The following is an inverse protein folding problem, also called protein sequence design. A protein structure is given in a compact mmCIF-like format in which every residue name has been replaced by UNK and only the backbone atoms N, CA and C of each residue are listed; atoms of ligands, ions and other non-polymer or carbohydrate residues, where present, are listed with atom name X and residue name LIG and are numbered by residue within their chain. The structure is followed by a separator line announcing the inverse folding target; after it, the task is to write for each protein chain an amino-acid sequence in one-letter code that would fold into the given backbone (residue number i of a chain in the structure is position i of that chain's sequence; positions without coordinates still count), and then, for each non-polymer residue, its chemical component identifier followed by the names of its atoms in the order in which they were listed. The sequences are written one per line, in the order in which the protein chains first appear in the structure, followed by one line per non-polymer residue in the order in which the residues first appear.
data_IF_732483686441
#
_entry.id   IF_732483686441
#
_cell.length_a   1.000
_cell.length_b   1.000
_cell.length_c   1.000
_cell.angle_alpha   90.00
_cell.angle_beta   90.00
_cell.angle_gamma   90.00
#
_symmetry.space_group_name_H-M   'P 1'
#
loop_
_entity.id
_entity.type
_entity.pdbx_description
1 polymer ?
#
# COMPACT_ATOMS: atom_id res chain seq x y z
N UNK A 1 -2.86 72.03 7.06
CA UNK A 1 -2.85 71.14 6.67
C UNK A 1 -2.83 69.73 7.00
N UNK A 2 -3.81 68.45 6.97
CA UNK A 2 -4.08 66.92 7.63
C UNK A 2 -3.12 66.26 6.73
N UNK A 3 -2.24 65.62 6.92
CA UNK A 3 -1.54 64.36 5.92
C UNK A 3 -2.58 63.42 6.68
N UNK A 4 -3.19 62.61 5.98
CA UNK A 4 -3.86 61.57 6.27
C UNK A 4 -2.57 60.31 5.76
N UNK A 5 -2.47 60.00 7.10
CA UNK A 5 -1.53 58.75 7.27
C UNK A 5 -2.38 57.40 6.73
N UNK A 6 -2.72 56.96 5.45
CA UNK A 6 -3.23 55.82 5.34
C UNK A 6 -2.66 54.83 5.88
N UNK A 7 -2.86 54.43 7.23
CA UNK A 7 -2.48 53.03 7.64
C UNK A 7 -2.73 52.00 7.14
N UNK A 8 -1.92 51.62 5.73
CA UNK A 8 -1.63 49.99 4.88
C UNK A 8 -1.71 49.65 5.75
N UNK A 9 -2.64 48.26 6.39
CA UNK A 9 -2.63 47.57 7.39
C UNK A 9 -2.55 46.26 6.08
N UNK A 10 -1.81 45.65 5.99
CA UNK A 10 -1.44 44.89 4.79
C UNK A 10 -1.24 43.32 6.02
N UNK A 11 -3.01 43.46 5.73
CA UNK A 11 -3.21 41.93 6.42
C UNK A 11 -2.48 40.98 5.33
N UNK A 12 -1.47 40.32 6.02
CA UNK A 12 -1.65 39.35 5.42
C UNK A 12 -1.78 37.72 5.71
N UNK A 13 -2.60 37.54 4.88
CA UNK A 13 -3.17 36.56 4.75
C UNK A 13 -1.88 35.12 5.86
N UNK A 14 -2.73 35.10 6.90
CA UNK A 14 -1.15 34.16 7.19
C UNK A 14 -1.69 32.79 6.50
N UNK A 15 -1.40 32.58 5.73
CA UNK A 15 -1.19 30.99 4.90
C UNK A 15 -0.97 30.36 5.99
N UNK A 16 -1.65 29.91 7.17
CA UNK A 16 -0.67 28.67 7.57
C UNK A 16 -0.36 27.63 6.68
N UNK A 17 0.65 27.44 6.07
CA UNK A 17 0.87 26.16 5.29
C UNK A 17 0.50 24.80 6.71
N UNK A 18 -0.44 24.81 6.65
CA UNK A 18 -1.03 23.05 7.21
C UNK A 18 0.50 22.57 6.25
N UNK A 19 1.43 22.28 6.84
CA UNK A 19 1.78 20.91 6.33
C UNK A 19 0.99 19.98 6.11
N UNK A 20 0.09 19.80 4.97
CA UNK A 20 -0.68 19.00 4.69
C UNK A 20 0.38 17.91 5.30
N UNK A 21 0.35 16.88 6.24
CA UNK A 21 0.91 15.52 6.05
C UNK A 21 -0.49 14.68 4.88
N UNK A 22 0.40 14.84 3.54
CA UNK A 22 -0.25 13.97 2.88
C UNK A 22 0.27 12.72 3.35
N UNK A 23 -0.76 12.23 4.29
CA UNK A 23 -0.51 10.59 4.51
C UNK A 23 -1.00 9.95 3.35
N UNK A 24 0.97 9.39 2.53
CA UNK A 24 0.69 8.34 1.88
C UNK A 24 0.25 7.34 2.27
N UNK A 25 -0.97 6.75 1.96
CA UNK A 25 -1.36 5.26 2.75
C UNK A 25 -1.15 4.38 1.46
N UNK A 26 -0.33 4.75 0.39
CA UNK A 26 -0.18 3.29 -0.32
C UNK A 26 1.54 3.14 -0.57
N UNK A 27 2.59 4.13 0.47
CA UNK A 27 3.83 3.79 0.70
C UNK A 27 4.04 3.01 2.38
N UNK A 28 3.94 1.82 2.46
CA UNK A 28 3.73 1.66 4.10
C UNK A 28 4.25 0.29 4.07
N UNK A 29 4.66 -0.40 5.35
CA UNK A 29 5.08 -1.66 5.85
C UNK A 29 3.57 -2.14 6.62
N UNK A 30 2.58 -3.24 6.15
CA UNK A 30 1.50 -3.52 6.81
C UNK A 30 1.71 -5.11 7.03
N UNK A 31 1.07 -5.09 8.13
CA UNK A 31 1.05 -6.75 8.55
C UNK A 31 -0.25 -6.94 9.48
N UNK A 32 -0.67 -8.65 8.81
CA UNK A 32 -1.25 -9.71 9.51
C UNK A 32 -0.75 -10.49 10.08
N UNK A 33 -1.44 -10.55 11.37
CA UNK A 33 -0.84 -11.14 12.70
C UNK A 33 -1.64 -12.44 12.52
N UNK A 34 -2.94 -12.58 12.11
CA UNK A 34 -3.12 -14.06 12.05
C UNK A 34 -2.75 -15.14 11.36
N UNK A 35 -2.56 -14.67 10.09
CA UNK A 35 -1.57 -15.30 8.72
C UNK A 35 -0.46 -15.36 8.87
N UNK A 36 0.32 -14.11 9.47
CA UNK A 36 1.73 -14.13 9.74
C UNK A 36 2.11 -13.32 8.21
N UNK A 37 1.13 -12.61 7.55
CA UNK A 37 1.11 -11.93 6.31
C UNK A 37 2.05 -10.37 6.50
N UNK A 38 2.55 -10.24 5.35
CA UNK A 38 3.09 -8.51 5.61
C UNK A 38 2.46 -8.22 4.16
N UNK A 39 2.57 -6.97 4.16
CA UNK A 39 2.31 -5.83 2.67
C UNK A 39 3.27 -5.17 2.71
N UNK A 40 4.79 -5.32 1.67
CA UNK A 40 5.57 -3.89 1.75
C UNK A 40 5.18 -3.19 0.16
N UNK A 41 4.73 -1.87 0.40
CA UNK A 41 4.37 -1.54 -0.92
C UNK A 41 4.69 -0.07 -0.78
N UNK A 42 4.93 0.52 -2.36
CA UNK A 42 5.16 1.83 -2.77
C UNK A 42 4.34 2.35 -3.73
N UNK A 43 3.40 2.52 -3.72
CA UNK A 43 2.30 2.83 -4.70
C UNK A 43 2.14 4.06 -5.89
N UNK A 44 3.44 4.42 -5.28
CA UNK A 44 3.29 6.23 -5.79
C UNK A 44 4.70 5.76 -6.59
N UNK A 45 5.96 5.40 -6.21
CA UNK A 45 7.50 5.55 -6.67
C UNK A 45 7.76 4.04 -7.44
N UNK A 46 7.01 3.22 -7.13
CA UNK A 46 7.33 2.04 -7.22
C UNK A 46 8.90 1.47 -7.03
N UNK A 47 9.21 1.80 -5.76
CA UNK A 47 10.75 1.80 -5.67
C UNK A 47 10.86 0.29 -4.95
N UNK A 48 10.01 -1.15 -4.97
CA UNK A 48 9.84 -1.90 -3.93
C UNK A 48 11.11 -2.96 -5.07
N UNK A 49 11.97 -3.36 -4.42
CA UNK A 49 12.91 -4.62 -5.14
C UNK A 49 12.61 -6.12 -4.22
N UNK A 50 11.63 -6.62 -4.99
CA UNK A 50 11.24 -8.06 -3.78
C UNK A 50 12.55 -9.28 -4.14
N UNK A 51 12.64 -9.64 -3.08
CA UNK A 51 13.57 -10.68 -2.79
C UNK A 51 13.64 -11.66 -3.42
N UNK A 52 14.90 -12.21 -3.99
CA UNK A 52 14.93 -13.57 -4.95
C UNK A 52 13.73 -13.12 -6.52
N UNK A 53 13.58 -12.08 -6.59
CA UNK A 53 12.86 -11.75 -7.87
C UNK A 53 13.65 -10.56 -8.57
N UNK A 54 15.15 -10.23 -8.15
CA UNK A 54 15.29 -8.50 -8.85
C UNK A 54 15.50 -8.85 -10.15
N UNK A 55 15.31 -9.77 -11.19
CA UNK A 55 14.86 -9.96 -12.63
C UNK A 55 13.90 -8.80 -12.57
N UNK A 56 13.23 -8.91 -11.81
CA UNK A 56 11.75 -7.47 -11.93
C UNK A 56 11.94 -6.41 -12.18
N UNK A 57 13.04 -5.98 -11.38
CA UNK A 57 13.35 -4.64 -11.30
C UNK A 57 12.45 -3.90 -9.81
N UNK A 58 12.11 -3.13 -9.98
CA UNK A 58 11.68 -2.39 -9.36
C UNK A 58 9.97 -2.51 -9.76
N UNK A 59 9.41 -2.77 -8.29
CA UNK A 59 7.66 -2.81 -8.72
C UNK A 59 6.90 -1.77 -7.66
N UNK A 60 5.59 -2.21 -7.50
CA UNK A 60 4.65 -1.66 -6.44
C UNK A 60 5.22 -2.18 -5.23
N UNK A 61 5.41 -3.33 -4.73
CA UNK A 61 4.95 -3.99 -3.96
C UNK A 61 5.06 -5.52 -3.99
N UNK A 62 4.98 -6.26 -2.53
CA UNK A 62 4.73 -7.42 -2.50
C UNK A 62 4.07 -8.25 -1.36
N UNK A 63 3.16 -9.47 -1.24
CA UNK A 63 2.89 -9.31 -0.27
C UNK A 63 3.64 -10.78 0.37
N UNK A 64 4.31 -10.81 1.60
CA UNK A 64 5.36 -12.36 2.11
C UNK A 64 4.71 -12.88 3.27
N UNK A 65 5.43 -13.87 3.70
CA UNK A 65 4.97 -14.60 4.51
C UNK A 65 6.17 -14.36 5.43
N UNK A 66 5.81 -14.40 7.15
CA UNK A 66 7.07 -14.08 7.70
C UNK A 66 8.02 -15.73 7.59
N UNK A 67 8.67 -15.58 7.67
CA UNK A 67 10.22 -16.57 7.98
C UNK A 67 9.77 -17.59 6.65
N UNK A 68 9.54 -17.05 5.47
CA UNK A 68 9.46 -17.66 4.33
C UNK A 68 9.76 -16.88 2.82
N UNK A 69 10.37 -17.73 1.85
CA UNK A 69 10.84 -16.69 0.93
C UNK A 69 9.96 -16.85 -0.05
N UNK A 70 8.55 -17.10 -0.06
CA UNK A 70 7.59 -16.93 -1.01
C UNK A 70 6.46 -15.93 -0.25
N UNK A 71 6.58 -15.23 -2.24
CA UNK A 71 5.82 -13.68 -1.88
C UNK A 71 4.70 -13.77 -3.47
N UNK A 72 3.38 -13.29 -3.51
CA UNK A 72 2.71 -12.45 -4.60
C UNK A 72 3.56 -11.23 -4.98
N UNK A 73 3.78 -11.12 -5.97
CA UNK A 73 5.01 -9.62 -5.98
C UNK A 73 2.88 -8.78 -6.99
N UNK A 74 2.98 -8.03 -6.61
CA UNK A 74 2.27 -6.77 -7.12
C UNK A 74 2.73 -6.21 -8.54
N UNK A 75 2.50 -6.43 -9.43
CA UNK A 75 2.34 -6.45 -10.97
C UNK A 75 2.50 -4.44 -11.49
N UNK A 76 1.25 -4.50 -10.73
CA UNK A 76 0.67 -2.97 -10.76
C UNK A 76 -0.61 -2.82 -9.62
N UNK A 77 -0.50 -1.36 -9.51
CA UNK A 77 -1.07 -0.48 -8.57
C UNK A 77 -1.78 0.47 -9.32
N UNK A 78 -3.12 0.89 -9.21
CA UNK A 78 -4.11 2.04 -9.46
C UNK A 78 -4.70 2.70 -8.41
N UNK A 79 -3.94 3.79 -8.42
CA UNK A 79 -4.81 4.42 -6.52
C UNK A 79 -6.18 5.23 -7.54
N UNK A 80 -7.22 5.22 -6.53
CA UNK A 80 -8.10 5.73 -6.66
C UNK A 80 -8.70 6.27 -5.00
N UNK A 81 -8.47 7.51 -5.23
CA UNK A 81 -8.65 8.07 -3.42
C UNK A 81 -8.22 7.54 -2.52
N UNK A 82 -8.91 6.32 -1.65
CA UNK A 82 -8.12 5.57 -0.19
C UNK A 82 -8.23 4.16 -0.86
N UNK A 83 -8.25 3.55 -2.02
CA UNK A 83 -8.22 2.40 -2.41
C UNK A 83 -7.34 2.17 -3.90
N UNK A 84 -6.85 1.00 -3.83
CA UNK A 84 -5.85 0.68 -5.27
C UNK A 84 -6.16 -0.37 -5.71
N UNK A 85 -6.42 -0.85 -6.72
CA UNK A 85 -6.97 -1.75 -7.94
C UNK A 85 -5.44 -2.67 -7.68
N UNK A 86 -5.08 -3.61 -7.69
CA UNK A 86 -3.66 -4.20 -7.55
C UNK A 86 -3.95 -5.57 -8.78
N UNK A 87 -2.63 -6.06 -9.83
CA UNK A 87 -2.64 -7.06 -10.36
C UNK A 87 -1.56 -7.71 -9.68
N UNK A 88 -1.53 -9.65 -8.92
CA UNK A 88 -0.68 -9.73 -8.31
C UNK A 88 -0.67 -11.22 -8.86
N UNK A 89 0.76 -11.48 -9.32
CA UNK A 89 1.40 -12.82 -9.71
C UNK A 89 2.12 -13.45 -8.47
N UNK A 90 1.93 -15.14 -8.30
CA UNK A 90 2.64 -15.95 -7.55
C UNK A 90 3.78 -15.74 -7.74
N UNK A 91 4.99 -16.01 -6.81
CA UNK A 91 6.46 -16.17 -7.12
C UNK A 91 6.90 -17.17 -8.00
N UNK A 92 6.27 -18.57 -8.53
CA UNK A 92 6.19 -19.17 -9.51
C UNK A 92 5.84 -18.30 -10.82
N UNK A 93 4.82 -17.36 -10.93
CA UNK A 93 4.95 -17.41 -12.42
C UNK A 93 2.89 -18.10 -12.63
N UNK A 94 2.84 -19.07 -12.16
CA UNK A 94 1.49 -19.78 -12.66
C UNK A 94 0.55 -19.39 -11.87
N UNK A 95 -0.11 -18.39 -11.05
CA UNK A 95 -1.41 -18.18 -10.58
C UNK A 95 -1.25 -16.69 -10.88
N UNK A 96 -2.34 -16.08 -11.11
CA UNK A 96 -2.77 -14.70 -11.16
C UNK A 96 -3.76 -14.22 -10.49
N UNK A 97 -4.00 -12.91 -9.88
CA UNK A 97 -5.07 -12.66 -9.35
C UNK A 97 -5.37 -10.75 -9.32
N UNK A 98 -6.60 -10.83 -9.31
CA UNK A 98 -6.57 -8.96 -8.55
C UNK A 98 -7.63 -8.87 -7.53
N UNK A 99 -6.78 -7.90 -6.77
CA UNK A 99 -8.08 -7.54 -5.74
C UNK A 99 -7.74 -5.43 -5.70
N UNK A 100 -8.57 -5.18 -4.06
CA UNK A 100 -8.17 -3.95 -4.19
C UNK A 100 -7.95 -3.68 -2.57
N UNK A 101 -6.60 -2.94 -2.40
CA UNK A 101 -6.66 -2.54 -1.09
C UNK A 101 -6.96 -1.00 -0.56
N UNK A 102 -7.87 -1.44 0.57
CA UNK A 102 -7.93 -0.05 0.98
C UNK A 102 -7.54 0.39 1.93
N UNK A 103 -7.36 1.67 2.45
CA UNK A 103 -6.89 2.18 3.55
C UNK A 103 -8.37 3.23 4.31
N UNK A 104 -8.54 2.03 5.12
CA UNK A 104 -9.71 2.40 5.89
C UNK A 104 -9.09 3.72 7.20
N UNK A 105 -8.21 3.77 7.82
CA UNK A 105 -7.51 4.92 8.07
C UNK A 105 -6.24 4.75 7.96
N UNK A 106 -5.50 5.55 8.89
CA UNK A 106 -4.06 5.90 9.26
C UNK A 106 -3.20 4.02 9.51
N UNK A 107 -4.19 3.80 9.99
CA UNK A 107 -3.43 1.96 10.58
C UNK A 107 -3.93 0.99 9.80
N UNK A 108 -5.35 1.15 9.31
CA UNK A 108 -6.33 -0.03 9.64
C UNK A 108 -6.20 -0.30 7.45
N UNK A 109 -5.84 -1.23 7.26
CA UNK A 109 -6.23 -1.64 5.63
C UNK A 109 -6.98 -2.83 5.37
N UNK A 110 -7.77 -2.92 4.67
CA UNK A 110 -8.13 -4.46 4.18
C UNK A 110 -8.21 -4.34 2.73
N UNK A 111 -7.29 -5.63 2.50
CA UNK A 111 -7.67 -6.11 1.26
C UNK A 111 -8.43 -7.45 0.62
N UNK A 112 -8.95 -7.17 -0.54
CA UNK A 112 -10.37 -8.08 -0.78
C UNK A 112 -9.43 -8.58 -2.49
N UNK A 113 -9.49 -9.79 -2.39
CA UNK A 113 -9.59 -10.24 -3.77
C UNK A 113 -10.34 -10.36 -4.43
N UNK A 114 -10.46 -10.06 -5.83
CA UNK A 114 -11.58 -9.63 -6.42
C UNK A 114 -12.01 -10.67 -7.61
N UNK A 115 -10.80 -11.41 -8.80
CA UNK A 115 -10.75 -11.80 -9.59
C UNK A 115 -9.67 -12.95 -9.63
N UNK A 116 -9.94 -13.98 -10.43
CA UNK A 116 -8.81 -14.97 -10.47
C UNK A 116 -8.25 -15.75 -8.94
N UNK A 117 -7.10 -16.61 -9.11
CA UNK A 117 -6.42 -17.57 -8.09
C UNK A 117 -7.15 -17.04 -6.75
N UNK A 118 -7.03 -18.01 -6.46
CA UNK A 118 -6.85 -18.02 -4.31
C UNK A 118 -5.85 -17.24 -3.88
N UNK A 119 -5.07 -16.08 -2.83
CA UNK A 119 -4.16 -16.15 -2.37
C UNK A 119 -3.76 -17.06 -1.45
N UNK A 120 -2.99 -17.94 -1.96
CA UNK A 120 -2.52 -18.35 -0.77
C UNK A 120 -0.93 -19.01 -0.36
N UNK A 121 -0.69 -18.89 1.05
CA UNK A 121 0.89 -19.45 1.39
C UNK A 121 1.48 -20.32 2.47
N UNK A 122 2.61 -20.29 2.01
CA UNK A 122 2.78 -21.74 2.55
C UNK A 122 3.08 -21.47 4.26
N UNK A 123 2.31 -22.85 4.73
CA UNK A 123 2.66 -22.73 6.45
C UNK A 123 2.64 -24.12 6.85
N UNK A 124 3.74 -24.62 7.35
CA UNK A 124 4.28 -26.29 7.88
C UNK A 124 4.36 -27.23 6.87
N UNK A 125 4.55 -26.90 5.31
CA UNK A 125 4.94 -27.65 4.16
C UNK A 125 3.75 -27.79 3.58
N UNK A 126 2.44 -27.09 4.24
CA UNK A 126 1.32 -27.14 3.08
C UNK A 126 0.42 -25.54 2.94
N UNK A 127 -0.12 -25.75 1.82
CA UNK A 127 -0.67 -24.54 1.23
C UNK A 127 -2.04 -24.17 2.21
N UNK A 128 -1.64 -22.77 2.49
CA UNK A 128 -3.05 -22.22 3.58
C UNK A 128 -3.17 -21.00 2.82
N UNK A 129 -4.72 -21.31 2.43
CA UNK A 129 -5.68 -20.31 1.86
C UNK A 129 -6.05 -19.19 2.40
N UNK A 130 -5.59 -17.65 2.10
CA UNK A 130 -5.91 -17.07 3.00
C UNK A 130 -7.87 -16.31 2.72
N UNK A 131 -8.28 -15.63 3.60
CA UNK A 131 -9.52 -15.24 3.49
C UNK A 131 -9.71 -14.13 2.58
N UNK A 132 -10.74 -14.50 1.75
CA UNK A 132 -10.96 -13.54 0.54
C UNK A 132 -10.95 -11.61 1.04
N UNK A 133 -11.63 -11.50 2.50
CA UNK A 133 -11.36 -10.54 2.98
C UNK A 133 -10.07 -10.42 3.89
N UNK A 134 -8.98 -9.49 3.71
CA UNK A 134 -7.87 -9.60 4.81
C UNK A 134 -7.44 -8.13 5.55
N UNK A 135 -7.48 -8.10 6.54
CA UNK A 135 -7.35 -6.56 7.47
C UNK A 135 -5.57 -7.05 7.37
N UNK A 136 -5.30 -5.60 7.19
CA UNK A 136 -3.65 -5.59 7.78
C UNK A 136 -3.80 -4.06 8.60
N UNK A 137 -2.67 -4.13 9.50
CA UNK A 137 -2.44 -2.91 10.52
C UNK A 137 -0.79 -2.32 9.78
N UNK A 138 -0.80 -0.93 10.15
CA UNK A 138 0.40 -0.34 9.42
C UNK A 138 1.52 -0.72 10.83
N UNK A 139 2.89 -0.79 10.07
CA UNK A 139 3.84 -1.01 11.57
C UNK A 139 4.37 0.24 10.88
#
# INVERSE_FOLDING_TARGET
MKKLIALFLIFLPNLTLRAQNTVEPFRAYLYNNEYEVYLRIDFYDETITIPGQELYGQLPGYLGKKNNSFCWVITSAKIQDRTAHLAMINDYGSEDLTAVLTAKNDSLYELRQVEGSTLKVPKNGKWQKLPKTLEFKRR
#
